data_IF_334260292625
#
_entry.id   IF_334260292625
#
_cell.length_a   1.000
_cell.length_b   1.000
_cell.length_c   1.000
_cell.angle_alpha   90.00
_cell.angle_beta   90.00
_cell.angle_gamma   90.00
#
_symmetry.space_group_name_H-M   'P 1'
#
loop_
_entity.id
_entity.type
_entity.pdbx_description
1 polymer ?
2 non-polymer ?
3 non-polymer ?
4 non-polymer ?
5 non-polymer ?
6 water ?
#
# COMPACT_ATOMS: atom_id res chain seq x y z
N UNK A 1 29.00 -3.50 -3.23
CA UNK A 1 30.05 -3.39 -4.27
C UNK A 1 30.62 -1.95 -4.33
N UNK A 2 30.48 -1.18 -3.22
CA UNK A 2 30.99 0.23 -3.08
C UNK A 2 30.52 1.23 -4.15
N UNK A 3 29.24 1.19 -4.52
CA UNK A 3 28.67 2.08 -5.57
C UNK A 3 28.44 3.51 -5.03
N UNK A 4 28.62 4.54 -5.83
CA UNK A 4 28.45 5.85 -5.23
C UNK A 4 26.96 6.08 -4.97
N UNK A 5 26.65 7.01 -4.09
CA UNK A 5 25.33 7.54 -3.98
C UNK A 5 24.80 8.21 -5.25
N UNK A 6 25.62 9.07 -5.87
CA UNK A 6 25.27 9.67 -7.14
C UNK A 6 24.77 8.65 -8.17
N UNK A 7 25.42 7.49 -8.20
CA UNK A 7 25.09 6.46 -9.16
C UNK A 7 23.82 5.71 -8.75
N UNK A 8 23.61 5.47 -7.45
CA UNK A 8 22.32 4.85 -7.09
C UNK A 8 21.20 5.77 -7.47
N UNK A 9 21.40 7.06 -7.17
CA UNK A 9 20.39 8.07 -7.42
C UNK A 9 20.09 8.17 -8.89
N UNK A 10 21.12 8.09 -9.73
CA UNK A 10 20.95 8.22 -11.15
C UNK A 10 20.24 6.97 -11.75
N UNK A 11 20.58 5.77 -11.30
CA UNK A 11 19.96 4.54 -11.78
C UNK A 11 18.49 4.58 -11.39
N UNK A 12 18.18 4.97 -10.18
CA UNK A 12 16.77 4.96 -9.78
C UNK A 12 15.94 6.05 -10.49
N UNK A 13 16.47 7.26 -10.63
CA UNK A 13 15.78 8.28 -11.43
C UNK A 13 15.46 7.75 -12.85
N UNK A 14 16.37 6.94 -13.39
CA UNK A 14 16.21 6.50 -14.79
C UNK A 14 15.16 5.41 -14.90
N UNK A 15 14.91 4.65 -13.83
CA UNK A 15 13.82 3.69 -13.89
C UNK A 15 12.50 4.43 -14.12
N UNK A 16 12.31 5.54 -13.40
CA UNK A 16 11.11 6.32 -13.54
C UNK A 16 11.08 7.01 -14.91
N UNK A 17 12.24 7.49 -15.39
CA UNK A 17 12.37 8.19 -16.67
C UNK A 17 12.03 7.20 -17.77
N UNK A 18 12.57 5.99 -17.70
CA UNK A 18 12.37 5.00 -18.79
C UNK A 18 10.89 4.59 -18.77
N UNK A 19 10.16 4.71 -17.68
CA UNK A 19 8.74 4.39 -17.67
C UNK A 19 7.91 5.62 -18.09
N UNK A 20 8.58 6.67 -18.51
CA UNK A 20 7.88 7.91 -18.92
C UNK A 20 6.81 8.38 -17.95
N UNK A 21 7.14 8.36 -16.64
CA UNK A 21 6.28 8.97 -15.62
C UNK A 21 7.11 9.79 -14.68
N UNK A 22 6.46 10.43 -13.73
CA UNK A 22 7.07 11.13 -12.60
C UNK A 22 6.71 10.34 -11.33
N UNK A 23 7.71 10.14 -10.46
CA UNK A 23 7.48 9.39 -9.28
C UNK A 23 8.61 9.48 -8.28
N UNK A 24 8.35 8.94 -7.11
CA UNK A 24 9.35 8.92 -6.08
C UNK A 24 9.32 7.54 -5.42
N UNK A 25 10.44 7.07 -4.87
CA UNK A 25 10.40 5.93 -3.95
C UNK A 25 11.10 6.27 -2.67
N UNK A 26 10.36 6.22 -1.57
CA UNK A 26 10.90 6.49 -0.27
C UNK A 26 11.26 5.21 0.43
N UNK A 27 12.44 5.20 1.02
CA UNK A 27 12.99 4.04 1.75
C UNK A 27 13.30 4.49 3.18
N UNK A 28 13.05 3.61 4.13
CA UNK A 28 13.37 3.88 5.51
C UNK A 28 14.30 2.82 6.11
N UNK A 29 15.50 3.22 6.54
CA UNK A 29 16.38 2.34 7.34
C UNK A 29 16.45 2.93 8.71
N UNK A 30 15.98 2.16 9.68
CA UNK A 30 15.87 2.66 11.01
C UNK A 30 14.94 3.85 11.08
N UNK A 31 15.44 4.95 11.59
CA UNK A 31 14.64 6.16 11.68
C UNK A 31 14.88 7.05 10.46
N UNK A 32 15.72 6.64 9.52
CA UNK A 32 16.17 7.55 8.42
C UNK A 32 15.46 7.35 7.06
N UNK A 33 14.85 8.42 6.53
CA UNK A 33 14.14 8.37 5.22
C UNK A 33 15.03 8.76 4.07
N UNK A 34 15.04 7.99 2.98
CA UNK A 34 15.79 8.41 1.79
C UNK A 34 14.81 8.45 0.64
N UNK A 35 14.76 9.53 -0.08
CA UNK A 35 13.92 9.67 -1.24
C UNK A 35 14.71 9.51 -2.49
N UNK A 36 14.25 8.63 -3.37
CA UNK A 36 14.80 8.43 -4.68
C UNK A 36 13.74 8.63 -5.80
N UNK A 37 14.22 8.80 -7.02
CA UNK A 37 13.34 8.77 -8.17
C UNK A 37 13.56 9.98 -9.03
N UNK A 38 12.56 10.33 -9.84
CA UNK A 38 12.68 11.47 -10.74
C UNK A 38 11.83 12.68 -10.40
N UNK A 39 11.12 12.67 -9.26
CA UNK A 39 10.34 13.83 -8.86
C UNK A 39 10.29 13.99 -7.36
N UNK A 40 11.41 14.43 -6.82
CA UNK A 40 11.60 14.31 -5.39
C UNK A 40 10.54 15.03 -4.55
N UNK A 41 9.95 16.09 -5.10
CA UNK A 41 9.07 16.98 -4.34
C UNK A 41 7.71 16.31 -4.09
N UNK A 42 7.47 15.17 -4.73
CA UNK A 42 6.27 14.38 -4.48
C UNK A 42 6.24 13.86 -3.06
N UNK A 43 7.41 13.69 -2.44
CA UNK A 43 7.53 13.05 -1.11
C UNK A 43 6.59 13.58 -0.04
N UNK A 44 6.34 14.89 -0.04
CA UNK A 44 5.49 15.45 1.00
C UNK A 44 4.25 16.08 0.41
N UNK A 45 3.84 15.66 -0.77
CA UNK A 45 2.52 16.07 -1.32
C UNK A 45 1.45 15.00 -1.02
N UNK A 46 0.22 15.44 -1.00
CA UNK A 46 -0.90 14.59 -0.61
C UNK A 46 -1.57 13.97 -1.80
N UNK A 47 -1.85 12.67 -1.73
CA UNK A 47 -2.55 11.91 -2.79
C UNK A 47 -3.64 11.05 -2.18
N UNK A 48 -4.62 10.61 -2.97
CA UNK A 48 -5.59 9.64 -2.44
C UNK A 48 -4.82 8.36 -2.14
N UNK A 49 -5.18 7.65 -1.05
CA UNK A 49 -4.44 6.40 -0.77
C UNK A 49 -4.83 5.27 -1.73
N UNK A 50 -6.00 5.43 -2.37
CA UNK A 50 -6.66 4.39 -3.22
C UNK A 50 -6.58 3.06 -2.48
N UNK A 51 -6.23 1.98 -3.19
CA UNK A 51 -6.29 0.64 -2.60
C UNK A 51 -5.29 0.39 -1.49
N UNK A 52 -4.26 1.26 -1.32
CA UNK A 52 -3.35 1.06 -0.15
C UNK A 52 -4.19 1.10 1.14
N UNK A 53 -5.34 1.77 1.08
CA UNK A 53 -6.25 1.85 2.18
C UNK A 53 -6.78 0.47 2.63
N UNK A 54 -6.74 -0.55 1.78
CA UNK A 54 -7.20 -1.90 2.14
C UNK A 54 -6.48 -2.38 3.40
N UNK A 55 -5.22 -1.99 3.55
CA UNK A 55 -4.43 -2.47 4.67
C UNK A 55 -5.03 -1.96 5.97
N UNK A 56 -5.42 -0.69 6.04
CA UNK A 56 -6.01 -0.18 7.27
C UNK A 56 -7.49 -0.62 7.40
N UNK A 57 -8.24 -0.61 6.29
CA UNK A 57 -9.53 -1.20 6.19
C UNK A 57 -9.55 -2.62 6.78
N UNK A 58 -8.60 -3.49 6.42
CA UNK A 58 -8.56 -4.80 7.09
C UNK A 58 -8.26 -4.78 8.61
N UNK A 59 -7.28 -3.98 9.02
CA UNK A 59 -6.95 -3.86 10.45
C UNK A 59 -8.17 -3.49 11.30
N UNK A 60 -8.90 -2.47 10.83
CA UNK A 60 -10.04 -1.89 11.47
C UNK A 60 -11.21 -2.93 11.50
N UNK A 61 -11.50 -3.58 10.37
CA UNK A 61 -12.53 -4.59 10.34
C UNK A 61 -12.18 -5.75 11.25
N UNK A 62 -10.93 -6.19 11.26
CA UNK A 62 -10.62 -7.36 12.06
C UNK A 62 -10.63 -7.02 13.55
N UNK A 63 -10.19 -5.80 13.91
CA UNK A 63 -10.10 -5.40 15.31
C UNK A 63 -11.46 -5.30 15.92
N UNK A 64 -12.33 -4.64 15.22
CA UNK A 64 -13.68 -4.48 15.64
C UNK A 64 -14.59 -5.68 15.32
N UNK A 65 -14.00 -6.85 15.02
CA UNK A 65 -14.78 -8.07 14.77
C UNK A 65 -15.87 -7.99 13.68
N UNK A 66 -15.62 -7.28 12.58
CA UNK A 66 -16.54 -7.23 11.46
C UNK A 66 -16.29 -8.37 10.49
N UNK A 67 -15.21 -9.14 10.68
CA UNK A 67 -14.95 -10.26 9.79
C UNK A 67 -13.90 -11.07 10.51
N UNK A 68 -13.60 -12.29 10.04
CA UNK A 68 -12.51 -13.09 10.58
C UNK A 68 -11.63 -13.36 9.37
N UNK A 69 -10.47 -13.97 9.54
CA UNK A 69 -9.65 -14.15 8.38
C UNK A 69 -10.05 -15.42 7.57
N UNK A 70 -10.97 -16.22 8.13
CA UNK A 70 -11.45 -17.48 7.55
C UNK A 70 -12.73 -17.23 6.76
N UNK A 71 -13.41 -16.14 7.09
CA UNK A 71 -14.75 -15.87 6.56
C UNK A 71 -14.79 -15.73 5.01
N UNK A 72 -15.74 -16.43 4.36
CA UNK A 72 -15.79 -16.34 2.91
C UNK A 72 -16.77 -15.24 2.47
N UNK A 73 -16.32 -14.22 1.75
CA UNK A 73 -17.21 -13.18 1.24
C UNK A 73 -17.79 -13.69 -0.13
N UNK A 74 -19.07 -13.97 -0.20
CA UNK A 74 -19.67 -14.59 -1.39
C UNK A 74 -19.74 -13.56 -2.50
N UNK A 75 -19.35 -13.94 -3.70
CA UNK A 75 -19.62 -13.11 -4.82
C UNK A 75 -21.15 -13.08 -4.88
N UNK A 76 -21.75 -11.91 -5.03
CA UNK A 76 -23.21 -11.75 -5.06
C UNK A 76 -23.78 -11.98 -6.48
N UNK A 77 -22.93 -12.16 -7.46
CA UNK A 77 -23.41 -12.58 -8.75
C UNK A 77 -23.49 -11.47 -9.75
N UNK A 78 -23.21 -10.25 -9.35
CA UNK A 78 -23.06 -9.15 -10.29
C UNK A 78 -21.72 -9.14 -11.06
N UNK A 79 -21.80 -8.72 -12.31
CA UNK A 79 -20.70 -8.50 -13.20
C UNK A 79 -19.80 -7.53 -12.47
N UNK A 80 -18.55 -7.89 -12.29
CA UNK A 80 -17.65 -7.03 -11.55
C UNK A 80 -16.63 -6.59 -12.57
N UNK A 81 -15.95 -5.49 -12.26
CA UNK A 81 -15.02 -4.90 -13.20
C UNK A 81 -13.99 -5.90 -13.78
N UNK A 82 -13.45 -6.87 -13.02
CA UNK A 82 -12.51 -7.90 -13.57
C UNK A 82 -13.03 -9.30 -13.20
N UNK A 83 -12.90 -10.29 -14.07
CA UNK A 83 -13.40 -11.66 -13.78
C UNK A 83 -12.87 -12.22 -12.51
N UNK A 84 -11.64 -11.85 -12.20
CA UNK A 84 -11.02 -12.42 -11.01
C UNK A 84 -11.84 -12.06 -9.74
N UNK A 85 -12.70 -11.01 -9.82
CA UNK A 85 -13.53 -10.59 -8.68
C UNK A 85 -14.84 -11.34 -8.55
N UNK A 86 -15.20 -12.08 -9.58
CA UNK A 86 -16.46 -12.85 -9.62
C UNK A 86 -16.31 -14.26 -8.97
N UNK A 87 -15.93 -14.26 -7.72
CA UNK A 87 -15.67 -15.49 -7.01
C UNK A 87 -15.78 -15.11 -5.55
N UNK A 88 -15.96 -16.15 -4.72
CA UNK A 88 -16.03 -16.02 -3.29
C UNK A 88 -14.58 -15.96 -2.74
N UNK A 89 -14.31 -15.07 -1.78
CA UNK A 89 -12.94 -15.02 -1.25
C UNK A 89 -12.88 -14.57 0.19
N UNK A 90 -11.73 -14.87 0.80
CA UNK A 90 -11.38 -14.38 2.12
C UNK A 90 -10.78 -12.98 1.99
N UNK A 91 -10.67 -12.25 3.11
CA UNK A 91 -10.03 -10.96 3.13
C UNK A 91 -8.65 -11.00 2.50
N UNK A 92 -7.89 -12.04 2.82
CA UNK A 92 -6.53 -12.26 2.33
C UNK A 92 -6.51 -12.44 0.82
N UNK A 93 -7.39 -13.27 0.28
CA UNK A 93 -7.45 -13.44 -1.19
C UNK A 93 -7.82 -12.09 -1.84
N UNK A 94 -8.77 -11.40 -1.22
CA UNK A 94 -9.20 -10.16 -1.70
C UNK A 94 -8.09 -9.12 -1.68
N UNK A 95 -7.15 -9.22 -0.74
CA UNK A 95 -6.03 -8.28 -0.64
C UNK A 95 -5.18 -8.55 -1.87
N UNK A 96 -4.88 -9.86 -2.14
CA UNK A 96 -3.97 -10.19 -3.27
C UNK A 96 -4.62 -9.68 -4.59
N UNK A 97 -5.94 -9.83 -4.72
CA UNK A 97 -6.62 -9.48 -5.94
C UNK A 97 -7.07 -8.04 -5.91
N UNK A 98 -6.81 -7.35 -4.79
CA UNK A 98 -7.28 -6.00 -4.62
C UNK A 98 -8.78 -5.88 -4.96
N UNK A 99 -9.61 -6.72 -4.34
CA UNK A 99 -11.04 -6.82 -4.69
C UNK A 99 -11.87 -5.85 -3.94
N UNK A 100 -12.22 -4.78 -4.62
CA UNK A 100 -12.99 -3.69 -4.04
C UNK A 100 -14.31 -4.11 -3.37
N UNK A 101 -15.08 -5.02 -4.01
CA UNK A 101 -16.44 -5.31 -3.45
C UNK A 101 -16.36 -5.91 -2.08
N UNK A 102 -15.30 -6.71 -1.85
CA UNK A 102 -15.08 -7.28 -0.52
C UNK A 102 -14.69 -6.21 0.46
N UNK A 103 -13.84 -5.29 0.03
CA UNK A 103 -13.40 -4.24 0.92
C UNK A 103 -14.47 -3.17 1.15
N UNK A 104 -15.36 -2.99 0.18
CA UNK A 104 -16.49 -2.08 0.37
C UNK A 104 -17.49 -2.66 1.35
N UNK A 105 -17.66 -3.98 1.26
CA UNK A 105 -18.55 -4.69 2.18
C UNK A 105 -18.03 -4.51 3.61
N UNK A 106 -16.75 -4.79 3.77
CA UNK A 106 -16.15 -4.64 5.07
C UNK A 106 -16.27 -3.20 5.60
N UNK A 107 -16.06 -2.19 4.73
CA UNK A 107 -16.23 -0.78 5.16
C UNK A 107 -17.67 -0.48 5.62
N UNK A 108 -18.62 -1.05 4.88
CA UNK A 108 -20.04 -0.87 5.25
C UNK A 108 -20.37 -1.56 6.53
N UNK A 109 -19.71 -2.69 6.84
CA UNK A 109 -19.94 -3.38 8.11
C UNK A 109 -19.39 -2.52 9.24
N UNK A 110 -18.18 -1.99 9.05
CA UNK A 110 -17.61 -1.04 9.99
C UNK A 110 -18.55 0.20 10.17
N UNK A 111 -19.12 0.74 9.09
CA UNK A 111 -19.99 1.92 9.18
C UNK A 111 -19.18 3.19 9.36
N UNK A 112 -19.66 4.28 8.74
CA UNK A 112 -18.99 5.60 8.65
C UNK A 112 -18.40 6.11 9.96
N UNK A 113 -19.17 6.00 11.04
CA UNK A 113 -18.77 6.52 12.32
C UNK A 113 -17.59 5.78 12.95
N UNK A 114 -17.64 4.46 12.96
CA UNK A 114 -16.56 3.69 13.58
C UNK A 114 -15.35 3.87 12.66
N UNK A 115 -15.60 4.04 11.35
CA UNK A 115 -14.49 4.19 10.39
C UNK A 115 -13.83 5.55 10.65
N UNK A 116 -14.63 6.62 10.80
CA UNK A 116 -14.12 7.97 10.98
C UNK A 116 -13.34 7.98 12.25
N UNK A 117 -13.86 7.32 13.27
CA UNK A 117 -13.23 7.35 14.58
C UNK A 117 -11.90 6.59 14.55
N UNK A 118 -11.85 5.50 13.81
CA UNK A 118 -10.66 4.67 13.89
C UNK A 118 -9.58 5.29 13.01
N UNK A 119 -9.98 6.03 11.98
CA UNK A 119 -8.98 6.59 11.06
C UNK A 119 -8.29 7.76 11.79
N UNK A 120 -9.07 8.49 12.60
CA UNK A 120 -8.58 9.49 13.54
C UNK A 120 -7.64 8.83 14.56
N UNK A 121 -8.05 7.73 15.18
CA UNK A 121 -7.21 7.16 16.23
C UNK A 121 -5.87 6.68 15.68
N UNK A 122 -5.84 6.21 14.43
CA UNK A 122 -4.55 5.74 13.98
C UNK A 122 -3.87 6.91 13.29
N UNK A 123 -4.60 8.00 13.08
CA UNK A 123 -3.94 9.20 12.57
C UNK A 123 -3.36 8.92 11.14
N UNK A 124 -4.22 8.53 10.19
CA UNK A 124 -3.80 8.10 8.84
C UNK A 124 -4.03 9.27 7.92
N UNK A 125 -2.95 9.72 7.26
CA UNK A 125 -3.04 10.82 6.31
C UNK A 125 -3.63 12.06 6.92
N UNK A 126 -4.51 12.73 6.18
CA UNK A 126 -5.24 13.89 6.71
C UNK A 126 -6.43 13.47 7.57
N UNK A 127 -6.69 12.17 7.64
CA UNK A 127 -7.68 11.62 8.60
C UNK A 127 -9.16 12.03 8.31
N UNK A 128 -9.46 12.59 7.15
CA UNK A 128 -10.80 13.01 6.87
C UNK A 128 -11.45 12.05 5.87
N UNK A 129 -12.53 11.37 6.28
CA UNK A 129 -13.21 10.43 5.40
C UNK A 129 -14.54 10.91 4.82
N UNK A 130 -14.95 12.15 5.11
CA UNK A 130 -16.18 12.73 4.48
C UNK A 130 -17.42 11.97 4.95
N UNK A 131 -18.45 11.92 4.12
CA UNK A 131 -19.73 11.38 4.53
C UNK A 131 -19.99 10.01 3.88
N UNK A 132 -19.10 9.54 3.03
CA UNK A 132 -19.38 8.32 2.21
C UNK A 132 -18.53 7.08 2.50
N UNK A 133 -18.99 6.18 3.36
CA UNK A 133 -18.12 5.12 3.88
C UNK A 133 -17.47 4.19 2.83
N UNK A 134 -17.96 4.18 1.59
CA UNK A 134 -17.47 3.16 0.65
C UNK A 134 -16.72 3.62 -0.61
N UNK A 135 -16.25 4.86 -0.60
CA UNK A 135 -15.39 5.34 -1.71
C UNK A 135 -14.33 6.45 -1.33
N UNK A 136 -14.35 6.88 -0.05
CA UNK A 136 -13.50 7.97 0.49
C UNK A 136 -12.00 7.84 0.24
N UNK A 137 -11.54 6.65 -0.12
CA UNK A 137 -10.14 6.39 -0.21
C UNK A 137 -9.72 6.55 -1.61
N UNK A 138 -10.68 6.87 -2.48
CA UNK A 138 -10.44 6.88 -3.93
C UNK A 138 -10.61 8.26 -4.57
N UNK A 139 -11.52 9.07 -4.05
CA UNK A 139 -11.83 10.34 -4.73
C UNK A 139 -11.84 11.50 -3.76
N UNK A 140 -11.27 11.31 -2.58
CA UNK A 140 -11.37 12.31 -1.55
C UNK A 140 -12.47 11.94 -0.56
N UNK A 141 -12.55 12.65 0.59
CA UNK A 141 -11.54 13.64 0.96
C UNK A 141 -10.26 13.04 1.57
N UNK A 142 -10.16 11.72 1.82
CA UNK A 142 -8.95 11.21 2.48
C UNK A 142 -7.74 11.34 1.56
N UNK A 143 -6.62 11.86 2.10
CA UNK A 143 -5.35 12.03 1.38
C UNK A 143 -4.17 11.65 2.30
N UNK A 144 -3.06 11.26 1.69
CA UNK A 144 -1.89 10.86 2.45
C UNK A 144 -0.65 11.18 1.59
N UNK A 145 0.51 11.44 2.20
CA UNK A 145 1.75 11.69 1.45
C UNK A 145 2.57 10.42 1.43
N UNK A 146 3.48 10.33 0.47
CA UNK A 146 4.42 9.21 0.43
C UNK A 146 5.24 8.97 1.75
N UNK A 147 5.58 10.06 2.45
CA UNK A 147 6.30 9.94 3.74
C UNK A 147 5.39 9.32 4.85
N UNK A 148 4.17 9.84 4.95
CA UNK A 148 3.17 9.25 5.80
C UNK A 148 2.92 7.78 5.41
N UNK A 149 2.97 7.43 4.12
CA UNK A 149 2.73 6.03 3.76
C UNK A 149 3.86 5.13 4.17
N UNK A 150 5.13 5.54 4.05
CA UNK A 150 6.21 4.63 4.46
C UNK A 150 6.23 4.57 5.97
N UNK A 151 5.86 5.67 6.62
CA UNK A 151 5.83 5.68 8.09
C UNK A 151 4.77 4.73 8.58
N UNK A 152 3.62 4.76 7.88
CA UNK A 152 2.57 3.80 8.12
C UNK A 152 3.07 2.39 7.93
N UNK A 153 3.78 2.15 6.85
CA UNK A 153 4.24 0.79 6.59
C UNK A 153 5.23 0.38 7.67
N UNK A 154 6.02 1.35 8.12
CA UNK A 154 7.04 1.09 9.12
C UNK A 154 6.37 0.66 10.45
N UNK A 155 5.34 1.40 10.85
CA UNK A 155 4.55 1.06 11.99
C UNK A 155 4.01 -0.36 11.90
N UNK A 156 3.38 -0.69 10.79
CA UNK A 156 2.78 -2.01 10.67
C UNK A 156 3.84 -3.10 10.62
N UNK A 157 4.95 -2.86 9.94
CA UNK A 157 5.97 -3.89 9.87
C UNK A 157 6.51 -4.22 11.28
N UNK A 158 6.54 -3.22 12.20
CA UNK A 158 7.03 -3.39 13.57
C UNK A 158 5.88 -3.49 14.61
N UNK A 159 4.66 -3.74 14.15
CA UNK A 159 3.55 -3.86 15.10
C UNK A 159 3.34 -2.65 15.97
N UNK A 160 3.70 -1.49 15.49
CA UNK A 160 3.45 -0.36 16.36
C UNK A 160 2.11 0.32 16.21
N UNK A 161 1.24 -0.11 15.31
CA UNK A 161 -0.03 0.65 15.20
C UNK A 161 -0.93 0.36 16.41
N UNK A 162 -1.91 1.23 16.68
CA UNK A 162 -2.73 0.91 17.87
C UNK A 162 -3.85 -0.17 17.62
N UNK A 163 -3.40 -1.41 17.49
CA UNK A 163 -4.26 -2.57 17.28
C UNK A 163 -3.53 -3.74 17.95
N UNK A 164 -4.26 -4.77 18.33
CA UNK A 164 -3.69 -5.96 18.94
C UNK A 164 -2.59 -6.48 18.05
N UNK A 165 -1.55 -7.04 18.65
CA UNK A 165 -0.56 -7.78 17.91
C UNK A 165 -1.18 -8.78 16.91
N UNK A 166 -2.21 -9.52 17.29
CA UNK A 166 -2.67 -10.61 16.40
C UNK A 166 -3.37 -10.01 15.14
N UNK A 167 -4.12 -8.93 15.33
CA UNK A 167 -4.75 -8.25 14.19
C UNK A 167 -3.70 -7.83 13.14
N UNK A 168 -2.59 -7.24 13.64
CA UNK A 168 -1.46 -6.77 12.81
C UNK A 168 -0.80 -7.95 12.13
N UNK A 169 -0.61 -9.04 12.86
CA UNK A 169 0.01 -10.20 12.26
C UNK A 169 -0.90 -10.85 11.18
N UNK A 170 -2.21 -10.71 11.37
CA UNK A 170 -3.22 -11.29 10.50
C UNK A 170 -3.21 -10.48 9.20
N UNK A 171 -3.26 -9.14 9.29
CA UNK A 171 -3.18 -8.34 8.08
C UNK A 171 -1.82 -8.52 7.34
N UNK A 172 -0.70 -8.60 8.04
CA UNK A 172 0.57 -8.72 7.37
C UNK A 172 0.74 -9.98 6.56
N UNK A 173 0.23 -11.10 7.05
CA UNK A 173 0.33 -12.41 6.40
C UNK A 173 -0.40 -12.33 5.05
N UNK A 174 -1.41 -11.45 4.94
CA UNK A 174 -2.12 -11.14 3.68
C UNK A 174 -1.30 -10.36 2.62
N UNK A 175 -0.18 -9.77 3.02
CA UNK A 175 0.53 -8.84 2.12
C UNK A 175 1.79 -9.35 1.46
N UNK A 176 2.11 -10.63 1.65
CA UNK A 176 3.30 -11.18 1.04
C UNK A 176 3.16 -11.26 -0.45
N UNK A 177 3.91 -10.47 -1.23
CA UNK A 177 3.75 -10.57 -2.72
C UNK A 177 4.94 -11.15 -3.49
N UNK A 178 6.09 -11.29 -2.84
CA UNK A 178 7.24 -11.74 -3.57
C UNK A 178 8.30 -12.30 -2.63
N UNK A 179 9.02 -13.31 -3.09
CA UNK A 179 10.19 -13.82 -2.38
C UNK A 179 11.42 -13.86 -3.27
N UNK A 180 12.47 -13.14 -2.87
CA UNK A 180 13.67 -13.01 -3.69
C UNK A 180 14.94 -13.33 -2.90
N UNK A 181 15.52 -14.50 -3.18
CA UNK A 181 16.77 -14.98 -2.54
C UNK A 181 16.78 -14.69 -1.07
N UNK A 182 15.85 -15.31 -0.33
CA UNK A 182 15.80 -15.16 1.13
C UNK A 182 15.13 -13.92 1.69
N UNK A 183 14.72 -12.98 0.82
CA UNK A 183 13.96 -11.80 1.25
C UNK A 183 12.49 -11.96 0.96
N UNK A 184 11.67 -11.33 1.78
CA UNK A 184 10.25 -11.32 1.51
C UNK A 184 9.79 -9.90 1.30
N UNK A 185 8.97 -9.69 0.29
CA UNK A 185 8.38 -8.38 0.08
C UNK A 185 6.92 -8.43 0.45
N UNK A 186 6.52 -7.56 1.39
CA UNK A 186 5.14 -7.33 1.78
C UNK A 186 4.65 -5.97 1.31
N UNK A 187 3.49 -5.87 0.66
CA UNK A 187 3.10 -4.57 0.09
C UNK A 187 1.71 -4.56 -0.44
N UNK A 188 1.14 -3.37 -0.52
CA UNK A 188 -0.11 -3.19 -1.21
C UNK A 188 0.02 -2.11 -2.28
N UNK A 189 -0.44 -2.44 -3.50
CA UNK A 189 -0.54 -1.45 -4.53
C UNK A 189 -1.84 -0.66 -4.45
N UNK A 190 -1.88 0.43 -5.25
CA UNK A 190 -2.95 1.44 -5.21
C UNK A 190 -2.93 2.08 -6.60
N UNK A 191 -4.10 2.42 -7.12
CA UNK A 191 -4.20 3.08 -8.44
C UNK A 191 -5.43 3.96 -8.35
N UNK A 192 -5.23 5.27 -8.22
CA UNK A 192 -6.33 6.20 -8.07
C UNK A 192 -6.84 6.58 -9.43
N UNK A 193 -7.73 5.77 -9.98
CA UNK A 193 -8.32 6.04 -11.28
C UNK A 193 -9.40 7.15 -11.15
N UNK A 194 -10.05 7.20 -10.00
CA UNK A 194 -11.03 8.28 -9.71
C UNK A 194 -10.50 9.70 -9.81
N UNK A 197 -4.79 13.86 -12.55
CA UNK A 197 -3.65 12.88 -12.75
C UNK A 197 -3.74 11.65 -11.80
N UNK A 198 -3.71 10.43 -12.36
CA UNK A 198 -3.93 9.23 -11.56
C UNK A 198 -2.73 8.82 -10.79
N UNK A 199 -2.86 8.65 -9.49
CA UNK A 199 -1.71 8.25 -8.68
C UNK A 199 -1.52 6.71 -8.62
N UNK A 200 -0.28 6.26 -8.53
CA UNK A 200 -0.05 4.85 -8.37
C UNK A 200 0.85 4.66 -7.16
N UNK A 201 0.50 3.70 -6.30
CA UNK A 201 1.32 3.41 -5.15
C UNK A 201 1.81 1.99 -5.16
N UNK A 202 2.91 1.74 -4.46
CA UNK A 202 3.19 0.39 -3.96
C UNK A 202 3.91 0.62 -2.60
N UNK A 203 3.23 0.29 -1.51
CA UNK A 203 3.72 0.59 -0.21
C UNK A 203 3.86 -0.70 0.58
N UNK A 204 4.97 -0.81 1.33
CA UNK A 204 5.30 -2.07 1.97
C UNK A 204 6.64 -2.05 2.68
N UNK A 205 7.22 -3.24 2.89
CA UNK A 205 8.52 -3.36 3.46
C UNK A 205 9.09 -4.62 2.91
N UNK A 206 10.42 -4.71 2.95
CA UNK A 206 11.11 -5.94 2.73
C UNK A 206 11.56 -6.49 4.05
N UNK A 207 11.32 -7.77 4.22
CA UNK A 207 11.85 -8.42 5.37
C UNK A 207 13.05 -9.24 4.90
N UNK A 208 14.24 -8.91 5.43
CA UNK A 208 15.46 -9.60 4.96
C UNK A 208 15.72 -10.93 5.67
N UNK A 209 16.56 -11.78 5.09
CA UNK A 209 16.92 -13.07 5.72
C UNK A 209 17.21 -12.90 7.19
N UNK A 210 18.07 -11.94 7.56
CA UNK A 210 18.44 -11.66 8.97
C UNK A 210 17.30 -11.09 9.83
N UNK A 211 16.13 -10.93 9.25
CA UNK A 211 14.97 -10.47 10.01
C UNK A 211 14.83 -8.96 10.07
N UNK A 212 15.77 -8.26 9.44
CA UNK A 212 15.67 -6.80 9.36
C UNK A 212 14.57 -6.38 8.34
N UNK A 213 13.87 -5.30 8.67
CA UNK A 213 12.73 -4.82 7.89
C UNK A 213 12.90 -3.41 7.36
N UNK A 214 12.86 -3.26 6.04
CA UNK A 214 13.06 -1.97 5.39
C UNK A 214 11.81 -1.57 4.63
N UNK A 215 11.07 -0.61 5.17
CA UNK A 215 9.83 -0.09 4.63
C UNK A 215 10.12 0.75 3.42
N UNK A 216 9.13 0.91 2.53
CA UNK A 216 9.30 1.70 1.30
C UNK A 216 7.92 2.14 0.86
N UNK A 217 7.83 3.22 0.10
CA UNK A 217 6.59 3.56 -0.56
C UNK A 217 6.93 4.11 -1.91
N UNK A 218 6.42 3.51 -2.96
CA UNK A 218 6.60 4.07 -4.30
C UNK A 218 5.33 4.82 -4.64
N UNK A 219 5.50 5.99 -5.23
CA UNK A 219 4.37 6.85 -5.55
C UNK A 219 4.72 7.46 -6.88
N UNK A 220 3.89 7.25 -7.88
CA UNK A 220 4.11 7.74 -9.21
C UNK A 220 2.76 8.10 -9.93
N UNK A 221 2.87 8.64 -11.12
CA UNK A 221 1.72 9.02 -11.89
C UNK A 221 1.41 7.92 -12.87
N UNK A 222 0.22 7.36 -12.83
CA UNK A 222 -0.16 6.34 -13.81
C UNK A 222 -0.67 7.02 -15.09
N UNK A 223 -0.10 6.66 -16.24
CA UNK A 223 -0.43 7.27 -17.56
C UNK A 223 -1.30 6.31 -18.37
N UNK A 224 -1.97 6.87 -19.40
CA UNK A 224 -2.82 6.10 -20.39
C UNK A 224 -2.07 4.87 -20.95
N UNK A 225 -2.64 3.68 -20.76
CA UNK A 225 -2.04 2.41 -21.25
C UNK A 225 -0.72 1.93 -20.62
N UNK A 226 -0.51 2.24 -19.33
CA UNK A 226 0.63 1.79 -18.54
C UNK A 226 0.05 0.60 -17.83
N UNK A 227 0.72 -0.52 -17.74
CA UNK A 227 0.15 -1.57 -16.87
C UNK A 227 0.52 -1.44 -15.40
N UNK A 228 -0.34 -1.95 -14.54
CA UNK A 228 -0.14 -1.84 -13.14
C UNK A 228 1.19 -2.40 -12.74
N UNK A 229 1.69 -3.35 -13.48
CA UNK A 229 2.89 -4.01 -12.99
C UNK A 229 4.21 -3.12 -13.15
N UNK A 230 4.17 -1.92 -13.77
CA UNK A 230 5.41 -1.13 -13.74
C UNK A 230 5.69 -0.78 -12.29
N UNK A 231 4.66 -0.64 -11.48
CA UNK A 231 4.84 -0.22 -10.10
C UNK A 231 5.73 -1.26 -9.40
N UNK A 232 5.47 -2.52 -9.70
CA UNK A 232 6.31 -3.63 -9.18
C UNK A 232 7.73 -3.67 -9.79
N UNK A 233 7.80 -3.48 -11.11
CA UNK A 233 9.06 -3.54 -11.82
C UNK A 233 10.00 -2.44 -11.30
N UNK A 234 9.48 -1.21 -11.12
CA UNK A 234 10.30 -0.10 -10.66
C UNK A 234 10.73 -0.31 -9.23
N UNK A 235 9.88 -0.94 -8.44
CA UNK A 235 10.16 -1.09 -7.06
C UNK A 235 11.20 -2.19 -6.99
N UNK A 236 10.99 -3.31 -7.68
CA UNK A 236 12.01 -4.40 -7.57
C UNK A 236 13.40 -3.91 -8.02
N UNK A 237 13.48 -3.17 -9.15
CA UNK A 237 14.71 -2.61 -9.67
C UNK A 237 15.39 -1.64 -8.67
N UNK A 238 14.63 -0.88 -7.88
CA UNK A 238 15.18 0.15 -7.01
C UNK A 238 15.73 -0.53 -5.78
N UNK A 239 15.03 -1.56 -5.34
CA UNK A 239 15.34 -2.24 -4.11
C UNK A 239 16.58 -3.09 -4.36
N UNK A 240 16.73 -3.62 -5.57
CA UNK A 240 17.90 -4.39 -5.88
C UNK A 240 19.13 -3.47 -6.08
N UNK A 241 18.95 -2.39 -6.81
CA UNK A 241 19.99 -1.45 -7.00
C UNK A 241 20.58 -1.03 -5.69
N UNK A 242 19.76 -0.88 -4.65
CA UNK A 242 20.25 -0.39 -3.36
C UNK A 242 20.78 -1.51 -2.49
N UNK A 243 20.80 -2.73 -3.02
CA UNK A 243 21.21 -3.91 -2.26
C UNK A 243 20.23 -4.30 -1.14
N UNK A 244 18.99 -3.81 -1.19
CA UNK A 244 18.04 -4.17 -0.16
C UNK A 244 17.46 -5.56 -0.40
N UNK A 245 17.40 -5.94 -1.67
CA UNK A 245 17.15 -7.33 -2.03
C UNK A 245 18.21 -7.77 -3.05
X LIG B 1 -6.41 1.47 -5.86
X LIG B 1 -7.18 0.32 -5.84
X LIG B 1 -7.97 -0.10 -6.79
X LIG B 1 -8.76 -1.36 -6.69
X LIG B 1 -8.17 0.65 -8.06
X LIG B 1 -9.46 1.45 -7.94
X LIG B 1 -10.13 1.48 -6.91
X LIG B 1 -9.87 2.12 -8.98
X LIG B 1 -8.22 -0.25 -9.28
X LIG B 1 -8.65 -1.51 -9.15
X LIG B 1 -8.45 -2.31 -7.85
X LIG B 1 -7.13 -2.92 -7.77
X LIG B 1 -5.98 -2.07 -7.63
X LIG B 1 -4.37 -2.14 -7.71
X LIG B 1 -3.95 -0.76 -7.54
X LIG B 1 -3.78 -2.56 -8.99
X LIG B 1 -3.81 -2.99 -6.65
X LIG C 1 -22.81 4.49 10.85
X LIG C 1 -22.48 3.77 9.59
X LIG C 1 -22.31 3.77 12.04
X LIG C 1 -22.21 5.86 10.82
X LIG C 1 -24.29 4.59 10.90
X LIG D 1 -2.15 -4.80 -15.82
X LIG D 1 -2.62 -3.45 -15.73
X LIG D 1 -1.45 -5.15 -14.50
X LIG D 1 -0.35 -6.04 -14.76
X LIG E 1 -1.61 -7.67 22.02
X LIG E 1 -2.47 -6.60 22.51
X LIG E 1 -2.31 -9.06 21.96
X LIG E 1 -2.59 -9.63 20.64
X LIG F 1 -7.18 -14.63 5.10
X LIG F 1 -8.21 -13.63 5.19
X LIG F 1 -5.81 -14.13 5.60
X LIG F 1 -4.81 -15.17 5.49
X LIG G 1 17.24 9.94 -6.49
X LIG G 1 16.99 9.00 -7.54
X LIG G 1 17.76 11.30 -6.94
X LIG G 1 18.25 11.84 -5.70
X LIG H 1 0.00 8.42 9.08
X LIG H 1 -0.50 9.51 8.30
X LIG H 1 0.98 7.56 8.29
X LIG H 1 2.29 7.73 8.85
X LIG I 1 -10.18 -0.20 -0.56
X LIG I 1 -10.59 -0.07 0.58
X LIG I 1 -9.98 -0.54 -1.70
#
# INVERSE_FOLDING_TARGET
>A
FHISSQQHEKAIKSYFDEAQTQGVIIIKEGKNLSTYGNALARANKEYVPASTFKMLNALIGLENHKATTNEIFKWDGKKRTYPMWEKDMTLGEAMALSAVPVYQELARRTGLELMQKEVKRVNFGNTNIGTQVDNFWLVGPLKITPVQEVNFADDLAHNRLPFKLETQEEVKKMLLIKEVNGSKIYAKSGWGMGVTPQVGWLTGWVEQANGKKIPFSLNLEMKEGMSGSIRNEITYKSLENLGII
>B hetero
1 NXL OAC CAN N CAJ CA C O NAA CB CAH CAO NAK OAL SAR OAD OAE OAG
>C hetero
1 SO4 S O1 O2 O3 O4
>D hetero
1 EDO C1 O1 C2 O2
>E hetero
1 EDO C1 O1 C2 O2
>F hetero
1 EDO C1 O1 C2 O2
>G hetero
1 EDO C1 O1 C2 O2
>H hetero
1 EDO C1 O1 C2 O2
>I hetero
1 CO2 C O1 O2
#
